data_IF_522381652568
#
_entry.id   IF_522381652568
#
_cell.length_a   1.000
_cell.length_b   1.000
_cell.length_c   1.000
_cell.angle_alpha   90.00
_cell.angle_beta   90.00
_cell.angle_gamma   90.00
#
_symmetry.space_group_name_H-M   'P 1'
#
loop_
_entity.id
_entity.type
_entity.pdbx_description
1 polymer ?
#
# COMPACT_ATOMS: atom_id res chain seq x y z
N UNK A 1 1.37 -11.88 14.39
CA UNK A 1 1.13 -12.67 13.17
C UNK A 1 1.22 -11.61 11.81
N UNK A 2 1.64 -11.50 10.88
CA UNK A 2 2.32 -10.29 9.92
C UNK A 2 0.73 -10.13 9.21
N UNK A 3 0.14 -8.86 9.06
CA UNK A 3 -0.93 -8.37 8.47
C UNK A 3 -0.42 -7.91 7.26
N UNK A 4 -1.22 -8.11 6.22
CA UNK A 4 -1.48 -7.27 4.71
C UNK A 4 -1.88 -6.22 4.47
N UNK A 5 -1.23 -5.13 3.12
CA UNK A 5 -2.00 -3.98 3.72
C UNK A 5 -2.14 -3.90 1.71
N UNK A 6 -2.48 -2.81 1.34
CA UNK A 6 -2.34 -1.91 0.23
C UNK A 6 -2.53 -0.59 0.22
N UNK A 7 -1.40 0.29 -0.10
CA UNK A 7 -1.31 1.84 0.25
C UNK A 7 -1.15 2.43 -0.96
N UNK A 8 -2.14 3.63 -1.28
CA UNK A 8 -1.81 4.04 -2.93
C UNK A 8 -1.31 5.65 -2.55
N UNK A 9 -0.59 6.01 -3.85
CA UNK A 9 0.12 6.97 -3.93
C UNK A 9 -0.18 7.52 -5.20
N UNK A 10 -0.11 8.57 -5.52
CA UNK A 10 0.27 9.62 -6.90
C UNK A 10 1.45 9.10 -7.63
N UNK A 11 2.18 8.39 -8.61
CA UNK A 11 3.00 8.36 -8.97
C UNK A 11 4.37 9.62 -9.18
N UNK A 12 3.24 10.73 -9.63
CA UNK A 12 3.73 12.07 -9.38
C UNK A 12 3.94 12.83 -8.18
N UNK A 13 3.83 12.16 -6.94
CA UNK A 13 3.74 12.62 -5.77
C UNK A 13 5.15 11.88 -5.10
N UNK A 14 4.19 10.35 -5.05
CA UNK A 14 5.61 9.48 -4.17
C UNK A 14 5.30 8.28 -5.39
N UNK A 15 6.46 7.99 -6.10
CA UNK A 15 6.83 6.78 -7.16
C UNK A 15 7.30 5.60 -5.88
N UNK A 16 7.05 3.85 -6.79
CA UNK A 16 8.08 3.04 -6.19
C UNK A 16 9.56 3.44 -6.57
N UNK A 17 10.06 4.22 -7.38
CA UNK A 17 11.49 4.53 -7.70
C UNK A 17 11.73 5.43 -6.52
N UNK A 18 10.76 6.00 -6.24
CA UNK A 18 11.73 7.31 -4.73
C UNK A 18 11.31 6.68 -3.77
N UNK A 19 10.61 5.68 -3.64
CA UNK A 19 10.37 4.73 -2.49
C UNK A 19 11.54 3.67 -2.64
N UNK A 20 12.29 3.01 -3.72
CA UNK A 20 13.19 2.22 -3.78
C UNK A 20 14.03 3.15 -2.96
N UNK A 21 14.74 4.71 -4.03
CA UNK A 21 15.72 5.09 -2.79
C UNK A 21 16.28 5.53 -2.19
N UNK A 22 15.17 5.56 -1.25
CA UNK A 22 14.86 6.35 0.29
C UNK A 22 15.65 4.92 1.13
N UNK A 23 15.97 3.85 0.33
CA UNK A 23 16.81 2.51 1.13
C UNK A 23 15.91 2.11 2.41
N UNK A 24 17.04 1.37 3.15
CA UNK A 24 16.26 0.78 4.04
C UNK A 24 15.55 1.97 5.44
N UNK A 25 16.01 3.11 5.57
CA UNK A 25 15.94 4.38 6.39
C UNK A 25 14.01 4.70 5.93
N UNK A 26 13.64 3.73 4.52
CA UNK A 26 11.96 4.16 4.17
C UNK A 26 11.76 5.69 4.09
N UNK A 27 10.16 5.81 4.26
CA UNK A 27 9.76 7.22 4.19
C UNK A 27 8.67 7.42 4.95
N UNK A 28 8.20 8.23 5.42
CA UNK A 28 7.10 8.71 6.47
C UNK A 28 5.73 8.15 5.32
N UNK A 29 4.56 7.54 5.62
CA UNK A 29 3.51 7.59 4.85
C UNK A 29 2.74 8.58 5.07
N UNK A 30 2.66 9.84 4.98
CA UNK A 30 1.66 11.12 5.59
C UNK A 30 0.67 11.47 4.70
N UNK A 31 0.00 12.27 4.95
CA UNK A 31 -1.15 12.84 4.14
C UNK A 31 -2.71 12.37 3.65
N UNK A 32 -2.47 11.23 4.34
CA UNK A 32 -3.84 10.69 4.70
C UNK A 32 -4.63 10.90 5.41
N UNK A 33 -5.61 11.67 4.75
CA UNK A 33 -6.71 12.46 5.18
C UNK A 33 -8.35 11.92 5.08
N UNK A 34 -8.33 10.65 5.15
CA UNK A 34 -9.30 9.72 4.94
C UNK A 34 -9.86 8.70 6.10
N UNK A 35 -11.05 9.22 7.25
CA UNK A 35 -10.96 8.60 8.20
C UNK A 35 -10.87 6.88 8.71
N UNK A 36 -11.38 6.14 7.74
CA UNK A 36 -11.23 4.68 7.45
C UNK A 36 -9.45 4.17 7.46
N UNK A 37 -9.01 4.97 6.01
CA UNK A 37 -7.33 4.63 5.86
C UNK A 37 -6.71 5.28 7.22
N UNK A 38 -7.03 6.26 7.96
CA UNK A 38 -6.25 6.58 9.37
C UNK A 38 -6.76 5.35 10.06
N UNK A 39 -7.87 4.69 9.94
CA UNK A 39 -8.15 3.63 11.61
C UNK A 39 -7.29 2.26 10.87
N UNK A 40 -7.28 2.25 9.25
CA UNK A 40 -6.31 1.01 8.73
C UNK A 40 -4.60 1.20 9.22
N UNK A 41 -4.20 2.44 8.66
CA UNK A 41 -3.32 2.61 9.28
C UNK A 41 -2.78 2.58 11.10
N UNK A 42 -3.44 3.04 11.96
CA UNK A 42 -3.53 2.82 13.36
C UNK A 42 -3.70 1.04 13.57
N UNK A 43 -4.07 0.39 12.41
CA UNK A 43 -4.01 -1.05 12.88
C UNK A 43 -2.27 -1.95 12.48
N UNK A 44 -1.51 -1.01 11.46
CA UNK A 44 -0.65 -1.68 10.93
C UNK A 44 0.13 -1.98 11.98
N UNK A 45 1.23 -2.94 11.86
CA UNK A 45 2.34 -3.17 12.75
C UNK A 45 3.75 -3.58 12.21
N UNK A 46 4.89 -3.07 12.87
CA UNK A 46 5.76 -3.33 12.41
C UNK A 46 6.12 -4.84 11.81
N UNK A 47 6.75 -4.81 10.59
CA UNK A 47 6.83 -6.17 9.58
C UNK A 47 5.43 -6.24 9.03
N UNK A 48 4.51 -5.44 9.16
CA UNK A 48 3.19 -5.84 8.23
C UNK A 48 3.81 -5.56 6.61
N UNK A 49 3.53 -6.10 5.51
CA UNK A 49 3.55 -5.65 4.36
C UNK A 49 2.41 -4.75 3.43
N UNK A 50 3.53 -3.88 2.78
CA UNK A 50 1.70 -3.26 2.07
C UNK A 50 2.10 -3.92 0.53
N UNK A 51 1.22 -3.59 -0.32
CA UNK A 51 1.34 -3.66 -1.94
C UNK A 51 1.13 -1.83 -2.00
N UNK A 52 2.02 -1.60 -2.88
CA UNK A 52 2.30 -0.35 -3.09
C UNK A 52 1.86 0.26 -4.84
N UNK A 53 0.83 0.80 -4.51
CA UNK A 53 -0.15 0.85 -5.61
C UNK A 53 0.05 2.57 -6.31
N UNK A 54 0.03 2.23 -7.37
CA UNK A 54 -0.04 3.93 -7.92
C UNK A 54 -1.24 4.45 -8.61
N UNK A 55 -1.38 4.86 -7.87
CA UNK A 55 -3.43 5.82 -8.12
C UNK A 55 -3.07 6.64 -9.14
N UNK A 56 -4.58 7.57 -9.59
CA UNK A 56 -4.84 8.23 -10.73
C UNK A 56 -4.18 8.08 -12.47
N UNK A 57 -2.61 8.02 -11.96
CA UNK A 57 -1.95 8.09 -13.43
C UNK A 57 -1.63 6.64 -13.06
N UNK A 58 -1.88 5.91 -14.38
CA UNK A 58 -1.16 3.74 -13.85
C UNK A 58 -2.24 3.60 -13.49
N UNK A 59 -2.90 3.06 -12.37
CA UNK A 59 -3.94 2.61 -11.72
C UNK A 59 -3.47 1.38 -11.60
N UNK A 60 -2.32 0.74 -11.16
CA UNK A 60 -1.56 -0.13 -11.02
C UNK A 60 -0.72 -0.40 -9.39
N UNK A 61 -0.66 -1.90 -9.02
CA UNK A 61 -0.05 -2.17 -8.58
C UNK A 61 1.70 -2.44 -8.67
N UNK A 62 2.33 -1.71 -8.38
CA UNK A 62 3.81 -1.91 -8.78
C UNK A 62 5.18 -2.33 -7.75
N UNK A 63 4.63 -2.77 -6.42
CA UNK A 63 5.68 -3.24 -5.64
C UNK A 63 4.93 -3.28 -4.28
N UNK A 64 6.17 -4.08 -3.11
CA UNK A 64 5.98 -4.35 -1.71
C UNK A 64 6.80 -3.20 -1.13
N UNK A 65 6.26 -3.06 0.35
CA UNK A 65 6.81 -2.53 1.21
C UNK A 65 6.51 -2.42 2.67
N UNK A 66 7.55 -2.47 3.71
CA UNK A 66 7.48 -3.24 4.17
C UNK A 66 6.61 -1.87 5.71
N UNK A 67 6.20 -2.12 6.93
CA UNK A 67 6.04 -1.22 7.76
C UNK A 67 7.21 -0.92 8.95
N UNK A 68 8.08 0.05 8.93
CA UNK A 68 8.86 -0.47 10.19
C UNK A 68 9.03 0.68 11.30
N UNK A 69 7.78 1.72 11.35
CA UNK A 69 7.31 1.95 12.23
C UNK A 69 5.69 2.64 12.42
N UNK A 70 5.34 1.62 13.22
CA UNK A 70 3.65 2.26 13.33
C UNK A 70 3.27 3.52 13.71
N UNK A 71 1.70 3.47 13.50
CA UNK A 71 1.25 4.56 13.86
C UNK A 71 1.51 6.12 14.57
N UNK A 72 2.00 6.80 14.34
CA UNK A 72 2.24 8.08 14.73
C UNK A 72 1.41 9.26 14.19
N UNK A 73 1.87 10.63 15.41
CA UNK A 73 0.74 11.58 14.87
C UNK A 73 1.44 12.50 13.54
N UNK A 74 0.64 12.59 12.28
CA UNK A 74 0.96 13.09 11.18
C UNK A 74 1.50 14.63 11.41
N UNK A 75 2.85 15.09 11.23
CA UNK A 75 3.09 16.01 11.45
C UNK A 75 2.75 17.15 10.34
N UNK A 76 2.12 16.56 9.13
CA UNK A 76 1.58 17.68 8.17
C UNK A 76 0.05 17.83 8.62
N UNK A 77 -1.06 17.22 9.89
CA UNK A 77 -1.77 17.98 10.19
C UNK A 77 -1.74 18.46 11.37
N UNK A 78 -2.17 19.68 11.46
CA UNK A 78 -2.34 20.30 12.25
C UNK A 78 -2.83 20.52 13.86
N UNK A 79 -3.87 19.83 12.82
CA UNK A 79 -5.11 19.49 14.04
C UNK A 79 -5.21 18.29 14.89
N UNK A 80 -3.69 17.70 14.53
CA UNK A 80 -4.30 15.91 15.56
C UNK A 80 -4.66 14.99 15.17
N UNK A 81 -5.52 14.91 13.86
CA UNK A 81 -6.41 13.76 13.72
C UNK A 81 -6.27 12.42 13.24
N UNK A 82 -5.11 13.13 12.48
CA UNK A 82 -5.05 11.91 11.47
C UNK A 82 -3.40 11.34 11.78
N UNK A 83 -2.54 10.16 10.93
CA UNK A 83 -1.30 9.51 11.52
C UNK A 83 -0.58 9.09 10.48
N UNK A 84 0.52 8.85 10.66
CA UNK A 84 1.36 8.59 9.14
C UNK A 84 2.29 6.94 9.99
N UNK A 85 2.57 6.36 9.18
CA UNK A 85 3.57 5.21 9.42
C UNK A 85 4.57 5.38 8.97
N UNK A 86 5.77 4.78 8.87
CA UNK A 86 6.86 4.75 8.09
C UNK A 86 7.43 2.87 7.67
N UNK A 87 7.20 3.69 6.41
CA UNK A 87 7.82 2.09 5.22
C UNK A 87 8.75 1.97 4.58
N UNK A 88 9.52 0.77 4.41
CA UNK A 88 10.43 0.66 3.55
C UNK A 88 10.34 -0.12 2.58
N UNK A 89 11.34 -0.06 1.42
CA UNK A 89 11.06 -0.50 -0.21
C UNK A 89 11.42 -2.17 0.25
N UNK A 90 10.58 -3.32 -0.51
CA UNK A 90 10.98 -4.75 -0.53
C UNK A 90 11.49 -5.04 -1.64
N UNK A 91 10.36 -4.74 -2.45
CA UNK A 91 10.15 -5.57 -4.09
C UNK A 91 9.55 -4.60 -4.89
N UNK A 92 10.24 -4.41 -6.07
CA UNK A 92 9.46 -4.16 -7.28
C UNK A 92 8.63 -5.21 -7.86
N UNK A 93 7.38 -4.80 -8.62
CA UNK A 93 6.70 -5.96 -9.21
C UNK A 93 7.72 -6.07 -10.51
N UNK A 94 8.03 -7.17 -11.50
CA UNK A 94 8.47 -7.26 -12.32
C UNK A 94 7.18 -6.84 -13.12
N UNK A 95 6.00 -7.49 -12.76
CA UNK A 95 4.68 -6.93 -14.15
C UNK A 95 3.51 -6.66 -13.14
N UNK A 96 3.85 -5.03 -13.37
CA UNK A 96 2.63 -4.08 -12.90
C UNK A 96 1.11 -5.22 -12.87
N UNK A 97 0.34 -4.95 -12.03
CA UNK A 97 -1.15 -5.59 -12.12
C UNK A 97 -1.75 -4.17 -12.15
N UNK A 98 -2.39 -4.03 -13.08
CA UNK A 98 -3.45 -2.78 -13.38
C UNK A 98 -4.92 -3.42 -12.43
N UNK A 99 -5.63 -1.93 -11.87
CA UNK A 99 -6.40 -2.20 -12.03
C UNK A 99 -7.57 -2.95 -12.71
N UNK A 100 -8.11 -2.98 -13.95
CA UNK A 100 -8.32 -3.50 -15.03
C UNK A 100 -8.39 -4.98 -14.61
N UNK A 101 -7.08 -5.09 -14.81
CA UNK A 101 -6.64 -6.32 -14.67
C UNK A 101 -7.66 -7.40 -12.82
N UNK A 102 -7.30 -6.52 -12.00
CA UNK A 102 -7.99 -7.05 -10.76
C UNK A 102 -9.21 -7.34 -10.84
N UNK A 103 -10.27 -6.11 -11.99
CA UNK A 103 -11.53 -6.04 -11.96
C UNK A 103 -11.83 -7.40 -12.43
N UNK A 104 -11.11 -7.84 -13.35
CA UNK A 104 -11.30 -9.03 -14.56
C UNK A 104 -11.22 -10.35 -13.69
N UNK A 105 -9.79 -10.38 -12.49
CA UNK A 105 -9.28 -11.37 -12.19
C UNK A 105 -10.52 -11.64 -10.61
N UNK A 106 -11.60 -12.58 -11.10
CA UNK A 106 -12.69 -13.19 -10.48
C UNK A 106 -12.43 -13.34 -8.86
N UNK A 107 -10.97 -13.78 -8.10
CA UNK A 107 -10.70 -14.24 -7.45
C UNK A 107 -10.05 -13.06 -6.31
N UNK A 108 -9.69 -12.08 -7.28
CA UNK A 108 -9.52 -10.83 -5.91
C UNK A 108 -10.52 -9.84 -6.07
N UNK A 109 -11.63 -9.76 -7.15
CA UNK A 109 -12.51 -8.75 -7.80
C UNK A 109 -13.24 -8.24 -6.15
N UNK A 110 -13.35 -8.62 -5.52
CA UNK A 110 -13.65 -8.50 -4.21
C UNK A 110 -13.20 -7.31 -3.20
N UNK A 111 -11.77 -7.20 -3.72
CA UNK A 111 -11.10 -6.40 -2.38
C UNK A 111 -11.67 -4.58 -2.60
N UNK A 112 -11.40 -4.37 -1.52
CA UNK A 112 -11.65 -2.71 -1.39
C UNK A 112 -11.18 -2.04 -2.34
N UNK A 113 -10.06 -2.55 -3.16
CA UNK A 113 -9.64 -1.70 -4.00
C UNK A 113 -10.51 -1.34 -5.20
N UNK A 114 -11.32 -2.20 -5.33
CA UNK A 114 -12.27 -2.45 -6.65
C UNK A 114 -13.10 -1.64 -6.16
N UNK A 115 -13.99 -1.86 -5.05
CA UNK A 115 -15.21 -1.44 -3.83
C UNK A 115 -14.94 -0.06 -3.77
N UNK A 116 -14.00 0.52 -3.17
CA UNK A 116 -14.38 1.21 -2.32
C UNK A 116 -12.79 2.06 -2.72
N UNK A 117 -12.99 2.87 -4.74
CA UNK A 117 -12.10 4.05 -5.25
C UNK A 117 -11.65 4.70 -4.82
N UNK A 118 -12.11 5.65 -3.24
CA UNK A 118 -11.67 6.49 -2.78
C UNK A 118 -10.90 6.47 -1.45
N UNK A 119 -10.69 4.82 -1.02
CA UNK A 119 -9.87 4.30 0.05
C UNK A 119 -8.58 3.97 -0.36
N UNK A 120 -7.78 4.97 0.43
CA UNK A 120 -5.94 5.03 0.13
C UNK A 120 -5.42 3.85 1.09
N UNK A 121 -5.82 3.27 2.07
CA UNK A 121 -5.00 2.49 2.80
C UNK A 121 -6.35 1.38 3.03
N UNK A 122 -6.32 -0.19 2.52
CA UNK A 122 -6.86 -1.08 3.09
C UNK A 122 -6.67 -2.00 3.26
N UNK A 123 -6.65 -3.24 3.67
CA UNK A 123 -6.61 -4.57 4.20
C UNK A 123 -6.75 -5.78 2.93
N UNK A 124 -5.81 -6.29 2.92
CA UNK A 124 -5.50 -7.61 1.79
C UNK A 124 -5.49 -8.71 2.45
N UNK A 125 -6.35 -9.35 2.46
CA UNK A 125 -6.47 -11.19 2.88
C UNK A 125 -5.43 -11.87 2.12
N UNK A 126 -4.75 -12.81 2.67
CA UNK A 126 -3.76 -13.66 2.72
C UNK A 126 -3.28 -14.02 1.52
N UNK A 127 -5.15 -15.18 1.25
CA UNK A 127 -5.50 -15.81 -0.28
C UNK A 127 -5.08 -15.05 -1.61
N UNK A 128 -5.37 -13.32 -1.30
CA UNK A 128 -5.45 -12.77 -2.35
C UNK A 128 -4.05 -12.16 -2.37
N UNK A 129 -3.54 -11.55 -1.60
CA UNK A 129 -2.00 -11.40 -1.14
C UNK A 129 -1.09 -12.63 -2.25
N UNK A 130 -1.45 -13.97 -1.79
CA UNK A 130 -0.93 -14.69 -2.67
C UNK A 130 -0.87 -14.67 -4.07
N UNK A 131 -2.17 -14.61 -4.26
CA UNK A 131 -2.24 -14.50 -6.02
C UNK A 131 -1.62 -13.35 -6.65
N UNK A 132 -1.92 -12.22 -6.01
CA UNK A 132 -1.36 -11.02 -6.69
C UNK A 132 0.26 -10.98 -6.68
N UNK A 133 0.98 -11.56 -5.50
CA UNK A 133 2.42 -12.02 -5.49
C UNK A 133 3.05 -12.73 -7.22
N UNK A 134 1.97 -13.68 -7.04
CA UNK A 134 2.08 -14.50 -8.35
C UNK A 134 2.14 -14.12 -9.72
N UNK A 135 0.97 -13.16 -10.04
CA UNK A 135 0.73 -12.31 -10.61
C UNK A 135 1.35 -11.40 -11.29
N UNK A 136 1.94 -10.77 -10.19
CA UNK A 136 3.58 -9.60 -10.33
C UNK A 136 4.70 -10.21 -10.62
N UNK A 137 4.71 -11.98 -10.71
CA UNK A 137 6.04 -12.20 -10.91
C UNK A 137 7.23 -12.01 -10.13
N UNK A 138 6.45 -11.93 -8.88
CA UNK A 138 7.62 -11.91 -7.32
C UNK A 138 7.52 -13.02 -6.56
N UNK A 139 8.69 -13.17 -5.74
CA UNK A 139 8.54 -14.39 -4.84
C UNK A 139 7.81 -13.45 -3.71
N UNK A 140 6.56 -14.82 -2.95
CA UNK A 140 5.58 -14.79 -1.77
C UNK A 140 6.63 -14.32 -0.78
N UNK A 141 5.92 -12.97 -0.32
CA UNK A 141 7.18 -12.37 1.28
C UNK A 141 6.26 -12.57 2.18
#
# INVERSE_FOLDING_TARGET
MKQFWLIKSEPNVWSIDQQKKSGVKGAVWDGVRNYQARNNLTKMKIGDLCFFYHSNIGKEIVGVVEVIKSAFLDKTDKEGRFVAVQVRFIEKFNNPISLEKIKKTKAISHLPLVKQSRLSVMPIDYKSWKIICKMGKIKEI
#
